data_IF_970343577998
#
_entry.id   IF_970343577998
#
_cell.length_a   1.000
_cell.length_b   1.000
_cell.length_c   1.000
_cell.angle_alpha   90.00
_cell.angle_beta   90.00
_cell.angle_gamma   90.00
#
_symmetry.space_group_name_H-M   'P 1'
#
loop_
_entity.id
_entity.type
_entity.pdbx_description
1 polymer ?
#
# COMPACT_ATOMS: atom_id res chain seq x y z
N UNK A 1 6.46 -59.73 42.31
CA UNK A 1 6.97 -59.00 41.47
C UNK A 1 5.73 -57.89 41.18
N UNK A 2 5.88 -56.39 41.56
CA UNK A 2 5.42 -55.29 41.91
C UNK A 2 4.33 -55.29 40.55
N UNK A 3 3.30 -54.93 40.11
CA UNK A 3 2.67 -54.47 39.14
C UNK A 3 1.60 -52.99 39.25
N UNK A 4 2.80 -52.02 39.06
CA UNK A 4 2.10 -50.29 38.96
C UNK A 4 1.21 -50.35 38.32
N UNK A 5 -0.19 -50.29 38.68
CA UNK A 5 -1.49 -48.84 38.04
C UNK A 5 -0.99 -47.85 37.72
N UNK A 6 -0.92 -47.56 36.92
CA UNK A 6 -1.44 -45.77 36.76
C UNK A 6 -2.21 -45.62 36.06
N UNK A 7 -3.33 -44.79 36.82
CA UNK A 7 -4.71 -44.40 35.91
C UNK A 7 -4.30 -43.61 35.35
N UNK A 8 -4.96 -43.34 33.64
CA UNK A 8 -5.53 -42.55 32.80
C UNK A 8 -6.30 -40.96 33.16
N UNK A 9 -5.04 -40.03 33.97
CA UNK A 9 -5.76 -38.81 34.28
C UNK A 9 -5.62 -38.33 32.95
N UNK A 10 -6.63 -37.91 32.24
CA UNK A 10 -7.26 -36.98 31.36
C UNK A 10 -7.37 -35.72 31.98
N UNK A 11 -6.07 -34.86 31.17
CA UNK A 11 -5.86 -33.38 31.21
C UNK A 11 -6.39 -32.73 30.11
N UNK A 12 -7.46 -32.95 29.98
CA UNK A 12 -8.08 -32.05 28.72
C UNK A 12 -7.99 -30.35 29.08
N UNK A 13 -6.54 -30.03 29.07
CA UNK A 13 -6.03 -28.67 28.94
C UNK A 13 -6.79 -28.01 27.29
N UNK A 14 -7.67 -27.46 27.47
CA UNK A 14 -8.54 -26.83 26.45
C UNK A 14 -7.48 -25.46 26.22
N UNK A 15 -6.48 -25.68 25.93
CA UNK A 15 -5.83 -24.43 25.11
C UNK A 15 -6.97 -23.74 24.41
N UNK A 16 -7.83 -22.53 24.87
CA UNK A 16 -8.19 -21.61 24.17
C UNK A 16 -7.16 -21.02 23.34
N UNK A 17 -6.81 -21.59 22.42
CA UNK A 17 -6.25 -20.77 21.37
C UNK A 17 -6.90 -19.35 20.80
N UNK A 18 -7.59 -18.77 22.05
CA UNK A 18 -7.64 -17.48 21.83
C UNK A 18 -6.47 -16.88 21.30
N UNK A 19 -5.94 -17.27 19.85
CA UNK A 19 -5.71 -15.72 18.88
C UNK A 19 -5.37 -14.75 19.54
N UNK A 20 -4.89 -13.77 19.79
CA UNK A 20 -4.77 -12.66 20.56
C UNK A 20 -4.81 -11.99 18.92
N UNK A 21 -6.43 -11.25 19.09
CA UNK A 21 -6.66 -10.52 18.19
C UNK A 21 -5.94 -9.35 19.23
N UNK A 22 -4.23 -9.30 18.47
CA UNK A 22 -3.54 -8.00 19.04
C UNK A 22 -4.24 -7.03 18.10
N UNK A 23 -5.26 -6.68 17.78
CA UNK A 23 -5.18 -4.81 18.32
C UNK A 23 -4.14 -4.16 18.71
N UNK A 24 -3.10 -4.53 18.44
CA UNK A 24 -1.58 -3.56 18.77
C UNK A 24 -2.04 -2.16 18.92
N UNK A 25 -3.01 -1.50 19.85
CA UNK A 25 -2.84 0.11 19.48
C UNK A 25 -1.43 0.14 19.41
N UNK A 26 -1.14 0.54 18.27
CA UNK A 26 0.53 0.74 17.74
C UNK A 26 0.72 2.32 19.02
N UNK A 27 1.47 2.61 19.23
CA UNK A 27 1.70 3.78 19.77
C UNK A 27 2.12 4.54 18.90
N UNK A 28 2.02 4.49 17.75
CA UNK A 28 2.45 5.40 16.69
C UNK A 28 1.11 5.74 15.44
N UNK A 29 -0.30 5.41 15.74
CA UNK A 29 -1.37 5.40 14.92
C UNK A 29 -2.14 6.51 14.65
N UNK A 30 -2.27 7.19 13.57
CA UNK A 30 -2.04 8.92 13.66
C UNK A 30 -3.30 8.67 12.32
N UNK A 31 -4.40 8.49 12.62
CA UNK A 31 -5.86 8.79 11.35
C UNK A 31 -6.22 9.93 11.87
N UNK A 32 -6.32 11.28 10.99
CA UNK A 32 -6.38 12.82 11.55
C UNK A 32 -7.65 13.12 9.96
N UNK A 33 -8.46 13.97 11.15
CA UNK A 33 -9.45 14.45 10.06
C UNK A 33 -9.43 16.29 9.93
N UNK A 34 -8.82 16.25 9.07
CA UNK A 34 -8.13 17.58 8.74
C UNK A 34 -9.18 18.92 8.51
N UNK A 35 -9.25 19.71 9.43
CA UNK A 35 -9.75 20.60 9.63
C UNK A 35 -11.31 20.37 9.87
N UNK A 36 -11.17 19.35 10.72
CA UNK A 36 -12.67 19.17 11.50
C UNK A 36 -12.47 19.17 13.03
N UNK A 37 -13.50 18.89 13.43
CA UNK A 37 -13.79 19.13 14.80
C UNK A 37 -14.10 17.51 15.64
N UNK A 38 -14.92 17.03 14.20
CA UNK A 38 -15.76 16.04 14.77
C UNK A 38 -14.81 14.35 14.21
N UNK A 39 -15.47 13.56 14.74
CA UNK A 39 -14.47 11.86 14.40
C UNK A 39 -15.18 11.70 13.11
N UNK A 40 -14.95 10.72 12.46
CA UNK A 40 -15.14 9.81 11.14
C UNK A 40 -14.24 8.83 10.89
N UNK A 41 -15.64 7.78 11.34
CA UNK A 41 -15.17 5.86 10.93
C UNK A 41 -15.50 5.64 9.54
N UNK A 42 -14.69 5.18 8.57
CA UNK A 42 -15.19 5.02 7.20
C UNK A 42 -15.49 2.94 6.96
N UNK A 43 -14.49 2.46 7.86
CA UNK A 43 -14.57 1.34 7.91
C UNK A 43 -13.79 0.69 9.35
N UNK A 44 -14.16 -0.80 9.48
CA UNK A 44 -13.86 -1.01 11.43
C UNK A 44 -11.92 -1.34 11.04
N UNK A 45 -11.83 -0.28 12.05
CA UNK A 45 -10.68 0.16 12.23
C UNK A 45 -9.83 1.60 11.63
N UNK A 46 -10.34 2.12 11.02
CA UNK A 46 -10.31 3.34 10.48
C UNK A 46 -10.95 4.42 10.53
N UNK A 47 -10.54 5.00 11.81
CA UNK A 47 -11.37 6.07 12.86
C UNK A 47 -10.23 7.12 12.85
N UNK A 48 -10.64 8.12 11.89
CA UNK A 48 -10.26 9.69 12.05
C UNK A 48 -10.10 10.41 12.89
N UNK A 49 -9.42 10.95 13.69
CA UNK A 49 -10.09 11.99 14.71
C UNK A 49 -9.54 13.30 14.27
N UNK A 50 -10.93 13.91 14.91
CA UNK A 50 -10.82 15.57 14.34
C UNK A 50 -9.89 15.91 15.27
N UNK A 51 -9.45 17.24 15.05
CA UNK A 51 -8.14 17.93 16.05
C UNK A 51 -8.80 19.05 16.70
N UNK A 52 -9.50 18.27 17.44
CA UNK A 52 -10.53 19.31 19.01
C UNK A 52 -9.63 19.18 20.04
N UNK A 53 -8.64 17.91 20.15
CA UNK A 53 -7.67 17.77 20.80
C UNK A 53 -6.49 16.19 20.31
N UNK A 54 -5.67 16.99 19.50
CA UNK A 54 -4.65 16.17 19.39
C UNK A 54 -4.05 15.37 20.08
N UNK A 55 -3.43 14.08 20.07
CA UNK A 55 -3.18 13.33 21.30
C UNK A 55 -1.78 13.14 20.03
N UNK A 56 -0.55 12.79 20.76
CA UNK A 56 0.35 12.47 19.79
C UNK A 56 1.21 13.09 18.75
N UNK A 57 0.29 14.03 18.43
CA UNK A 57 0.66 15.08 16.98
C UNK A 57 0.37 16.55 17.68
N UNK A 58 0.76 17.37 16.42
CA UNK A 58 0.51 18.73 16.40
C UNK A 58 0.65 19.22 15.22
N UNK A 59 0.04 20.23 14.74
CA UNK A 59 0.08 21.37 13.65
C UNK A 59 0.44 23.02 13.57
N UNK A 60 1.46 23.46 12.82
CA UNK A 60 1.46 24.77 12.69
C UNK A 60 0.49 25.82 12.57
N UNK A 61 0.43 27.17 12.54
CA UNK A 61 -0.21 27.74 12.15
C UNK A 61 -0.98 27.11 10.27
N UNK A 62 -2.15 27.48 10.54
CA UNK A 62 -3.02 27.00 9.34
C UNK A 62 -4.73 27.52 9.46
N UNK A 63 -5.31 27.19 8.50
CA UNK A 63 -7.04 27.12 8.58
C UNK A 63 -7.70 26.47 8.53
N UNK A 64 -8.60 25.58 9.22
CA UNK A 64 -9.66 24.90 8.67
C UNK A 64 -10.56 25.64 8.21
N UNK A 65 -11.02 24.52 6.94
CA UNK A 65 -11.83 25.37 5.50
C UNK A 65 -12.75 24.15 5.53
N UNK A 66 -14.17 24.78 5.33
CA UNK A 66 -15.22 23.40 5.58
C UNK A 66 -16.20 23.71 3.68
N UNK A 67 -16.40 22.51 2.95
CA UNK A 67 -17.13 22.43 1.84
C UNK A 67 -18.61 23.14 1.97
N UNK A 68 -18.83 24.65 1.57
CA UNK A 68 -19.94 25.16 1.26
C UNK A 68 -21.34 24.20 0.59
N UNK A 69 -20.78 23.30 -0.21
CA UNK A 69 -22.07 22.44 -1.10
C UNK A 69 -22.38 21.18 -0.09
N UNK A 70 -21.81 21.25 0.33
CA UNK A 70 -22.19 20.32 1.44
C UNK A 70 -22.57 18.71 1.59
N UNK A 71 -22.15 18.14 -0.16
CA UNK A 71 -23.16 16.94 -1.23
C UNK A 71 -23.18 16.09 0.15
N UNK A 72 -24.31 15.08 -0.11
CA UNK A 72 -24.62 14.02 0.83
C UNK A 72 -23.55 12.70 0.64
N UNK A 73 -23.31 12.74 -0.73
CA UNK A 73 -22.44 11.51 -1.32
C UNK A 73 -21.09 11.40 -1.30
N UNK A 74 -21.03 12.63 -0.34
CA UNK A 74 -19.47 12.75 -0.38
C UNK A 74 -19.41 12.64 1.01
N UNK A 75 -18.11 11.60 1.49
CA UNK A 75 -17.91 11.24 2.74
C UNK A 75 -17.53 12.43 3.71
N UNK A 76 -18.11 12.38 4.89
CA UNK A 76 -17.40 13.33 5.84
C UNK A 76 -15.81 13.90 6.16
N UNK A 77 -15.23 12.56 5.72
CA UNK A 77 -13.60 12.98 5.55
C UNK A 77 -13.08 14.34 5.02
N UNK A 78 -14.18 13.85 3.86
CA UNK A 78 -13.76 15.19 2.77
C UNK A 78 -14.05 16.20 2.44
N UNK A 79 -14.91 16.72 3.49
CA UNK A 79 -15.99 17.81 3.54
C UNK A 79 -15.39 18.71 4.39
N UNK A 80 -13.62 18.80 5.29
CA UNK A 80 -12.95 19.59 5.82
C UNK A 80 -11.75 19.47 5.20
N UNK A 81 -10.84 20.37 5.32
CA UNK A 81 -9.57 20.62 4.75
C UNK A 81 -8.38 21.22 5.58
N UNK A 82 -7.11 21.20 6.03
CA UNK A 82 -6.47 22.33 6.87
C UNK A 82 -5.87 22.78 5.44
N UNK A 83 -6.16 24.43 5.51
CA UNK A 83 -5.50 24.71 3.77
C UNK A 83 -4.57 25.72 4.76
N UNK A 84 -3.71 26.33 3.91
CA UNK A 84 -2.89 27.50 4.14
C UNK A 84 -2.04 28.33 2.91
N UNK A 85 -1.86 29.64 2.60
CA UNK A 85 -0.63 30.00 1.82
C UNK A 85 0.36 30.51 1.96
N UNK A 86 0.58 29.58 2.96
CA UNK A 86 1.97 29.93 3.64
C UNK A 86 2.48 28.35 3.73
N UNK A 87 4.00 28.06 3.85
CA UNK A 87 4.47 26.32 4.50
C UNK A 87 3.95 26.46 6.03
N UNK A 88 2.86 25.39 6.16
CA UNK A 88 2.66 24.87 7.34
C UNK A 88 3.42 23.29 7.55
N UNK A 89 3.16 22.54 8.66
CA UNK A 89 3.28 21.41 9.10
C UNK A 89 2.37 20.65 10.34
N UNK A 90 2.61 19.20 9.80
CA UNK A 90 2.00 18.11 10.71
C UNK A 90 3.52 17.75 11.64
N UNK A 91 3.09 17.53 12.91
CA UNK A 91 4.45 17.15 13.76
C UNK A 91 3.63 15.94 14.55
N UNK A 92 4.49 14.72 14.20
CA UNK A 92 3.82 14.00 15.03
C UNK A 92 4.92 13.18 16.25
N UNK A 93 4.86 12.47 17.70
CA UNK A 93 5.45 12.05 17.81
C UNK A 93 5.75 10.49 17.81
N UNK A 94 6.84 10.23 17.33
CA UNK A 94 7.21 8.51 17.25
C UNK A 94 7.80 8.16 18.54
N UNK A 95 6.93 6.47 18.78
CA UNK A 95 7.96 6.27 19.63
C UNK A 95 8.91 4.94 19.40
N UNK A 96 8.83 4.45 17.65
CA UNK A 96 10.01 3.52 17.45
C UNK A 96 10.05 3.89 16.27
N UNK A 97 11.36 3.20 16.30
CA UNK A 97 12.22 3.39 14.87
C UNK A 97 11.35 2.44 13.89
N UNK A 98 10.88 3.03 12.87
CA UNK A 98 10.33 2.02 12.30
C UNK A 98 10.08 2.67 10.46
N UNK A 99 9.53 1.43 9.59
CA UNK A 99 8.37 1.93 8.87
C UNK A 99 7.32 2.44 8.84
N UNK A 100 6.82 3.10 7.94
CA UNK A 100 5.79 3.64 8.47
C UNK A 100 4.81 3.93 7.07
N UNK A 101 3.65 3.66 6.75
CA UNK A 101 2.92 3.91 5.72
C UNK A 101 2.12 5.26 6.31
N UNK A 102 2.57 6.38 4.88
CA UNK A 102 1.96 7.61 5.46
C UNK A 102 0.32 7.42 3.86
N UNK A 103 -0.59 8.18 4.31
CA UNK A 103 -1.09 8.12 3.38
C UNK A 103 -2.03 9.62 3.44
N UNK A 104 -1.81 10.51 2.41
CA UNK A 104 -2.25 11.85 2.64
C UNK A 104 -3.66 11.87 1.34
N UNK A 105 -4.86 12.89 2.08
CA UNK A 105 -5.99 12.74 1.10
C UNK A 105 -6.38 14.19 0.79
N UNK A 106 -6.81 14.00 -0.47
CA UNK A 106 -6.82 15.40 -0.99
C UNK A 106 -8.28 15.20 -2.16
N UNK A 107 -9.12 15.80 -1.63
CA UNK A 107 -10.52 16.00 -1.95
C UNK A 107 -10.76 17.59 -2.24
N UNK A 108 -10.51 18.45 -3.10
CA UNK A 108 -11.03 19.81 -3.75
C UNK A 108 -12.56 20.38 -3.27
N UNK A 109 -12.99 20.90 -2.87
CA UNK A 109 -14.30 21.05 -3.03
C UNK A 109 -14.49 22.80 -3.03
N UNK A 110 -15.41 23.45 -3.02
CA UNK A 110 -15.50 25.11 -3.10
C UNK A 110 -15.62 25.68 -1.26
N UNK A 111 -14.99 26.54 -0.92
CA UNK A 111 -15.11 27.18 0.42
C UNK A 111 -14.72 28.77 0.30
N UNK A 112 -15.72 28.98 1.26
CA UNK A 112 -16.27 30.24 1.82
C UNK A 112 -14.98 31.79 1.49
N UNK A 113 -13.72 30.99 2.42
CA UNK A 113 -12.66 31.65 2.60
C UNK A 113 -11.14 31.60 1.11
N UNK A 114 -11.94 30.43 0.59
CA UNK A 114 -10.78 30.43 -1.02
C UNK A 114 -11.56 29.86 -1.77
N UNK A 115 -11.15 30.60 -2.67
CA UNK A 115 -11.62 29.61 -4.20
C UNK A 115 -11.18 28.27 -4.26
N UNK A 116 -11.86 27.27 -5.03
CA UNK A 116 -11.85 25.95 -5.53
C UNK A 116 -10.81 25.04 -4.62
N UNK A 117 -10.49 24.99 -3.84
CA UNK A 117 -8.98 23.85 -3.38
C UNK A 117 -8.59 22.96 -4.35
N UNK A 118 -9.02 22.99 -6.19
CA UNK A 118 -8.68 22.29 -7.01
C UNK A 118 -7.75 23.42 -7.67
N UNK A 119 -7.93 24.26 -7.48
CA UNK A 119 -6.70 25.58 -7.71
C UNK A 119 -5.10 25.69 -6.62
N UNK A 120 -5.11 24.99 -6.07
CA UNK A 120 -3.73 24.12 -4.84
C UNK A 120 -2.81 23.50 -6.23
N UNK A 121 -1.61 24.47 -5.76
CA UNK A 121 -0.42 23.72 -6.12
C UNK A 121 0.38 24.23 -5.21
N UNK A 122 1.30 22.72 -4.82
CA UNK A 122 1.88 22.75 -3.56
C UNK A 122 3.08 21.66 -3.74
N UNK A 123 4.30 21.61 -2.87
CA UNK A 123 4.98 20.26 -2.27
C UNK A 123 4.61 19.70 -1.26
N UNK A 124 4.82 18.57 -1.19
CA UNK A 124 5.11 17.84 0.38
C UNK A 124 6.62 17.68 0.60
N UNK A 125 7.43 17.69 2.07
CA UNK A 125 8.49 17.50 2.25
C UNK A 125 8.24 16.74 3.69
N UNK A 126 9.00 15.41 3.86
CA UNK A 126 9.53 15.37 5.37
C UNK A 126 10.34 16.27 6.05
N UNK A 127 10.72 15.76 7.57
CA UNK A 127 11.19 15.98 8.40
C UNK A 127 13.25 16.06 7.83
N UNK A 128 13.29 15.05 6.78
CA UNK A 128 14.28 14.61 6.16
C UNK A 128 14.44 15.11 4.59
N UNK A 129 13.82 16.18 4.51
CA UNK A 129 13.83 16.86 3.20
C UNK A 129 13.61 16.29 1.88
N UNK A 130 13.31 14.87 1.70
CA UNK A 130 12.67 14.06 1.04
C UNK A 130 11.24 14.44 0.57
N UNK A 131 11.37 15.02 -1.18
CA UNK A 131 10.59 15.25 -1.35
C UNK A 131 9.29 14.19 -1.93
N UNK A 132 8.17 14.21 -1.10
CA UNK A 132 6.78 13.38 -1.39
C UNK A 132 5.78 13.68 -2.48
N UNK A 133 5.68 14.93 -2.60
CA UNK A 133 5.11 15.62 -3.89
C UNK A 133 5.34 16.68 -4.35
N UNK A 134 5.67 16.90 -5.62
CA UNK A 134 5.94 18.37 -6.09
C UNK A 134 5.46 19.01 -7.12
N UNK A 135 4.99 20.36 -7.25
CA UNK A 135 3.65 20.51 -8.16
C UNK A 135 2.90 19.64 -8.45
N UNK A 136 2.13 19.86 -7.05
CA UNK A 136 0.90 18.79 -6.62
C UNK A 136 -0.28 19.86 -7.03
N UNK A 137 -1.45 19.44 -7.53
CA UNK A 137 -2.83 19.81 -7.55
C UNK A 137 -3.42 18.82 -7.77
N UNK A 138 -4.99 19.09 -6.94
CA UNK A 138 -6.29 18.16 -7.70
C UNK A 138 -6.94 18.64 -8.76
N UNK A 139 -6.66 19.19 -9.96
CA UNK A 139 -7.10 20.04 -11.12
C UNK A 139 -8.26 18.64 -11.48
N UNK A 140 -8.93 18.90 -11.91
CA UNK A 140 -9.99 17.78 -12.50
C UNK A 140 -10.37 16.93 -11.47
N UNK A 141 -10.32 16.89 -10.35
CA UNK A 141 -11.00 15.72 -9.60
C UNK A 141 -11.67 16.45 -8.22
N UNK A 142 -11.94 17.51 -8.64
CA UNK A 142 -13.23 18.32 -7.19
C UNK A 142 -14.06 16.91 -6.92
N UNK A 143 -14.32 16.84 -5.80
CA UNK A 143 -15.29 15.61 -5.09
C UNK A 143 -14.47 14.40 -5.30
N UNK A 144 -13.82 14.20 -5.65
CA UNK A 144 -12.84 12.98 -5.83
C UNK A 144 -11.72 13.01 -5.27
N UNK A 145 -11.86 11.97 -4.05
CA UNK A 145 -10.32 12.26 -3.42
C UNK A 145 -9.32 11.46 -4.09
N UNK A 146 -8.38 12.12 -3.96
CA UNK A 146 -7.28 11.64 -4.60
C UNK A 146 -5.97 10.98 -3.23
N UNK A 147 -5.87 9.62 -3.37
CA UNK A 147 -5.27 9.38 -1.66
C UNK A 147 -3.28 9.54 -2.09
N UNK A 148 -2.61 9.83 -1.35
CA UNK A 148 -1.11 9.32 -1.74
C UNK A 148 -0.54 8.78 -0.99
N UNK A 149 -0.09 7.49 -1.23
CA UNK A 149 0.37 6.71 -0.30
C UNK A 149 1.94 6.25 -0.60
N UNK A 150 2.80 6.57 0.75
CA UNK A 150 4.10 6.51 0.94
C UNK A 150 4.48 5.62 2.03
N UNK A 151 5.99 4.96 1.45
CA UNK A 151 6.33 3.97 2.67
C UNK A 151 7.59 4.63 3.05
N UNK A 152 8.11 5.22 4.03
CA UNK A 152 8.45 5.97 5.23
C UNK A 152 9.82 5.34 5.98
N UNK A 153 10.99 5.54 6.09
CA UNK A 153 11.73 5.22 7.04
C UNK A 153 11.83 6.29 8.36
N UNK A 154 11.00 6.20 9.55
CA UNK A 154 10.99 7.50 10.21
C UNK A 154 11.33 6.56 11.43
N UNK A 155 12.62 7.22 12.41
CA UNK A 155 13.48 7.94 13.23
C UNK A 155 12.71 8.15 14.63
N UNK A 156 12.75 7.09 15.76
CA UNK A 156 12.30 7.86 16.71
C UNK A 156 12.65 9.03 17.38
N UNK A 157 13.64 10.25 16.64
CA UNK A 157 13.85 11.61 17.07
C UNK A 157 12.85 12.12 16.69
N UNK A 158 13.39 13.55 18.04
CA UNK A 158 11.86 13.71 18.55
C UNK A 158 10.51 14.71 18.04
N UNK A 159 10.34 14.44 16.39
CA UNK A 159 9.56 14.82 16.03
C UNK A 159 9.33 14.85 14.09
N UNK A 160 8.52 13.83 13.89
CA UNK A 160 8.64 13.42 12.12
C UNK A 160 7.74 14.60 11.94
N UNK A 161 7.56 15.20 10.74
CA UNK A 161 6.87 16.18 10.25
C UNK A 161 6.81 16.05 8.55
N UNK A 162 6.00 16.30 8.58
CA UNK A 162 4.91 16.64 7.20
C UNK A 162 4.79 17.85 6.97
N UNK A 163 5.61 18.37 6.06
CA UNK A 163 5.47 20.25 5.24
C UNK A 163 4.97 20.18 4.16
N UNK A 164 3.95 20.93 4.25
CA UNK A 164 2.93 21.71 3.08
C UNK A 164 3.14 23.27 3.04
N UNK A 165 4.09 23.13 1.17
CA UNK A 165 4.94 24.05 0.87
C UNK A 165 4.43 24.66 -0.25
N UNK A 166 2.99 25.64 -0.25
CA UNK A 166 2.53 26.04 -1.65
C UNK A 166 3.59 26.56 -2.42
N UNK A 167 3.21 26.79 -3.27
CA UNK A 167 3.79 27.22 -4.71
C UNK A 167 3.93 29.14 -4.82
N UNK A 168 4.05 29.82 -5.49
CA UNK A 168 3.92 31.50 -5.28
C UNK A 168 2.90 31.74 -5.79
N UNK A 169 1.76 32.31 -4.74
CA UNK A 169 0.93 33.04 -5.15
C UNK A 169 -0.27 32.03 -5.28
N UNK A 170 -0.02 30.54 -4.59
CA UNK A 170 -0.54 29.30 -4.29
C UNK A 170 -1.52 29.23 -2.95
N UNK A 171 -1.88 28.09 -2.31
CA UNK A 171 -2.04 27.40 -1.38
C UNK A 171 -1.80 26.26 -1.21
N UNK A 172 -1.68 25.57 -0.21
CA UNK A 172 -1.66 24.03 0.25
C UNK A 172 -3.07 23.34 1.33
N UNK A 173 -3.57 22.37 0.84
CA UNK A 173 -4.31 21.87 1.65
C UNK A 173 -4.43 20.25 1.76
N UNK A 174 -5.05 19.63 2.97
CA UNK A 174 -5.15 17.99 2.83
C UNK A 174 -6.44 17.82 3.87
N UNK A 175 -6.94 17.07 3.63
CA UNK A 175 -8.63 16.56 3.94
C UNK A 175 -8.43 15.60 5.01
N UNK A 176 -6.98 14.44 5.08
CA UNK A 176 -6.63 13.60 5.83
C UNK A 176 -5.43 13.01 5.84
N UNK A 177 -4.82 12.95 7.27
CA UNK A 177 -3.74 11.90 7.21
C UNK A 177 -3.73 10.86 7.84
N UNK A 178 -3.26 9.28 7.29
CA UNK A 178 -3.16 8.49 7.92
C UNK A 178 -1.10 8.49 8.09
N UNK A 179 -0.91 7.91 9.54
CA UNK A 179 0.54 7.63 9.84
C UNK A 179 0.45 6.63 10.71
N UNK A 180 1.13 5.21 10.67
CA UNK A 180 1.04 4.18 11.08
C UNK A 180 2.15 3.34 10.93
N UNK A 181 2.52 2.52 11.59
CA UNK A 181 3.60 1.46 11.42
C UNK A 181 3.71 0.06 10.03
N UNK A 182 4.38 0.21 9.49
CA UNK A 182 4.18 -0.75 7.77
C UNK A 182 4.43 -1.95 8.84
N UNK A 183 4.10 -3.04 7.95
CA UNK A 183 4.31 -4.60 8.27
C UNK A 183 5.58 -4.71 7.99
N UNK A 184 6.39 -5.72 9.37
CA UNK A 184 7.62 -5.85 9.33
C UNK A 184 8.29 -6.29 7.94
N UNK A 185 7.61 -7.11 7.09
CA UNK A 185 8.26 -7.66 5.71
C UNK A 185 7.52 -7.06 4.79
N UNK A 186 6.89 -5.93 5.00
CA UNK A 186 6.25 -4.94 3.92
C UNK A 186 7.96 -4.56 2.78
N UNK A 187 8.75 -4.09 3.31
CA UNK A 187 9.88 -3.32 2.79
C UNK A 187 11.17 -4.62 1.58
N UNK A 188 10.98 -4.50 0.37
CA UNK A 188 12.14 -5.57 -0.58
C UNK A 188 13.49 -5.36 0.54
N UNK A 189 14.15 -6.87 0.78
CA UNK A 189 15.50 -7.00 1.25
C UNK A 189 16.68 -6.47 0.73
N UNK A 190 16.39 -6.15 -0.78
CA UNK A 190 17.36 -5.26 -1.41
C UNK A 190 17.18 -3.72 -1.63
N UNK A 191 16.04 -3.05 -0.99
CA UNK A 191 15.66 -1.86 -0.81
C UNK A 191 16.47 -1.63 0.98
N UNK A 192 17.78 -1.14 0.38
CA UNK A 192 18.64 -0.82 1.51
C UNK A 192 18.70 1.11 1.75
N UNK A 193 18.12 1.69 0.85
CA UNK A 193 17.89 3.19 1.33
C UNK A 193 16.87 3.48 1.66
N UNK A 194 16.87 4.23 2.60
CA UNK A 194 16.39 5.06 3.29
C UNK A 194 15.51 5.83 2.84
N UNK A 195 14.91 6.11 1.51
CA UNK A 195 14.39 6.71 0.77
C UNK A 195 13.28 6.36 0.64
N UNK A 196 12.08 7.33 0.30
CA UNK A 196 10.66 7.58 0.37
C UNK A 196 10.44 6.06 -0.77
N UNK A 197 9.30 5.67 -0.62
CA UNK A 197 8.58 4.98 -1.67
C UNK A 197 7.31 5.17 -2.08
N UNK A 198 7.21 5.95 -2.86
CA UNK A 198 5.96 6.35 -3.76
C UNK A 198 4.61 4.95 -4.20
N UNK A 199 3.83 4.59 -3.99
CA UNK A 199 3.04 3.93 -4.40
C UNK A 199 1.95 4.39 -5.75
N UNK A 200 2.79 3.63 -6.94
CA UNK A 200 2.17 4.30 -8.26
C UNK A 200 0.86 3.49 -8.98
N UNK A 201 1.41 1.90 -8.83
CA UNK A 201 0.44 0.96 -8.89
C UNK A 201 0.21 -0.38 -8.10
N UNK A 202 -0.51 -0.87 -7.97
CA UNK A 202 -1.29 -1.75 -7.42
C UNK A 202 -2.26 -2.86 -7.66
N UNK A 203 -2.01 -3.83 -8.34
CA UNK A 203 -2.78 -4.44 -9.26
C UNK A 203 -2.89 -6.08 -8.52
N UNK A 204 -4.24 -6.74 -8.70
CA UNK A 204 -4.64 -7.83 -8.43
C UNK A 204 -4.52 -8.24 -9.73
N UNK A 205 -3.55 -9.43 -10.31
CA UNK A 205 -3.40 -9.81 -11.64
C UNK A 205 -4.51 -10.91 -12.16
N UNK A 206 -5.58 -10.68 -12.75
CA UNK A 206 -6.76 -11.48 -13.55
C UNK A 206 -7.69 -11.59 -12.20
N UNK A 207 -7.62 -11.29 -11.06
CA UNK A 207 -8.80 -10.81 -10.11
C UNK A 207 -9.48 -9.72 -10.17
N UNK A 208 -10.47 -9.60 -9.39
CA UNK A 208 -11.50 -8.31 -9.03
C UNK A 208 -10.34 -7.43 -8.35
N UNK A 209 -10.84 -5.50 -8.14
CA UNK A 209 -10.07 -4.88 -7.25
C UNK A 209 -10.85 -5.72 -6.15
N UNK A 210 -10.09 -5.41 -4.84
CA UNK A 210 -10.08 -5.24 -3.49
C UNK A 210 -9.46 -4.55 -2.53
N UNK A 211 -9.55 -4.56 -1.49
CA UNK A 211 -9.10 -3.82 -0.69
C UNK A 211 -8.54 -4.53 0.96
N UNK A 212 -7.35 -4.63 1.17
CA UNK A 212 -6.86 -5.35 2.18
C UNK A 212 -7.13 -4.82 3.93
N UNK A 213 -6.56 -5.21 4.81
CA UNK A 213 -6.54 -5.38 6.24
C UNK A 213 -6.19 -3.94 6.46
N UNK A 214 -5.43 -3.43 5.63
CA UNK A 214 -5.00 -2.28 6.03
C UNK A 214 -5.02 -0.86 5.13
N UNK A 215 -6.22 -0.76 3.90
CA UNK A 215 -6.73 -0.42 3.42
C UNK A 215 -5.94 -0.17 2.19
N UNK A 216 -4.91 -0.67 1.80
CA UNK A 216 -4.40 -1.01 0.61
C UNK A 216 -5.41 -1.02 -0.72
N UNK A 217 -5.65 -0.31 -1.81
CA UNK A 217 -6.63 -0.68 -3.12
C UNK A 217 -5.70 -1.29 -3.62
N UNK A 218 -6.18 -2.37 -3.82
CA UNK A 218 -5.69 -2.98 -5.25
C UNK A 218 -6.47 -3.25 -6.42
N UNK A 219 -5.92 -2.82 -7.51
CA UNK A 219 -6.91 -2.78 -8.72
C UNK A 219 -6.95 -3.83 -9.88
N UNK A 220 -7.91 -4.04 -10.59
CA UNK A 220 -7.93 -4.89 -12.00
C UNK A 220 -6.65 -4.76 -12.62
N UNK A 221 -5.70 -5.47 -13.24
CA UNK A 221 -4.70 -5.25 -14.56
C UNK A 221 -5.27 -5.55 -16.02
N UNK A 222 -7.02 -5.45 -15.97
CA UNK A 222 -7.37 -5.33 -17.13
C UNK A 222 -6.74 -4.04 -17.98
N UNK A 223 -6.84 -3.00 -17.85
CA UNK A 223 -6.45 -1.66 -18.42
C UNK A 223 -4.77 -2.09 -18.62
N UNK A 224 -3.85 -2.75 -18.34
CA UNK A 224 -2.69 -2.66 -17.31
C UNK A 224 -1.82 -3.75 -18.99
N UNK A 225 -2.59 -4.82 -18.91
CA UNK A 225 -2.08 -5.73 -20.29
C UNK A 225 -1.99 -5.16 -21.51
N UNK A 226 -0.88 -5.72 -22.57
CA UNK A 226 -0.98 -4.82 -23.90
C UNK A 226 -1.96 -5.87 -24.93
N UNK A 227 -1.68 -7.06 -24.75
CA UNK A 227 -2.36 -7.89 -25.51
C UNK A 227 -3.84 -8.93 -24.84
N UNK A 228 -5.00 -8.22 -24.99
CA UNK A 228 -6.06 -9.34 -24.31
C UNK A 228 -5.86 -10.43 -24.57
N UNK A 229 -5.46 -10.62 -26.12
CA UNK A 229 -5.57 -12.04 -26.57
C UNK A 229 -3.85 -12.83 -26.09
N UNK A 230 -3.19 -12.48 -25.26
CA UNK A 230 -2.16 -12.99 -25.24
C UNK A 230 -2.21 -13.56 -23.45
N UNK A 231 -3.22 -13.76 -22.95
CA UNK A 231 -3.66 -14.60 -21.66
C UNK A 231 -4.87 -14.57 -21.24
N UNK A 232 -5.67 -15.55 -20.80
CA UNK A 232 -6.89 -15.12 -20.06
C UNK A 232 -6.65 -15.48 -18.37
N UNK A 233 -7.51 -15.65 -18.13
CA UNK A 233 -7.92 -15.15 -16.23
C UNK A 233 -8.05 -16.69 -16.25
N UNK A 234 -7.16 -17.28 -14.74
CA UNK A 234 -7.21 -18.64 -14.76
C UNK A 234 -7.92 -18.19 -13.15
N UNK A 235 -8.41 -18.28 -13.06
CA UNK A 235 -9.29 -18.79 -11.38
C UNK A 235 -8.14 -20.34 -11.00
N UNK A 236 -8.60 -20.39 -9.43
CA UNK A 236 -8.41 -21.86 -8.85
C UNK A 236 -8.70 -22.74 -9.46
N UNK A 237 -8.33 -23.74 -9.42
CA UNK A 237 -9.24 -25.26 -9.81
C UNK A 237 -10.10 -25.33 -8.73
N UNK A 238 -9.71 -25.66 -7.15
CA UNK A 238 -10.18 -25.27 -6.52
C UNK A 238 -9.96 -24.42 -5.17
N UNK A 239 -10.54 -24.34 -4.14
CA UNK A 239 -10.60 -23.68 -2.33
C UNK A 239 -9.61 -24.53 -2.23
N UNK A 240 -8.42 -23.23 -2.66
CA UNK A 240 -6.90 -23.41 -1.95
C UNK A 240 -6.88 -22.73 -0.83
N UNK A 241 -6.15 -23.31 0.56
CA UNK A 241 -5.66 -23.14 1.36
C UNK A 241 -4.13 -22.55 0.78
N UNK A 242 -4.53 -20.99 0.94
CA UNK A 242 -2.93 -20.80 0.97
C UNK A 242 -1.98 -21.40 1.84
N UNK A 243 -0.52 -21.88 1.93
CA UNK A 243 0.02 -22.06 3.03
C UNK A 243 1.53 -21.10 3.13
N UNK A 244 1.04 -20.07 4.17
CA UNK A 244 2.52 -19.10 4.52
C UNK A 244 3.14 -19.65 5.10
N UNK A 245 2.97 -20.90 5.33
CA UNK A 245 4.53 -21.61 6.16
C UNK A 245 5.59 -21.89 5.09
N UNK A 246 6.82 -21.40 5.56
CA UNK A 246 8.00 -21.60 5.25
C UNK A 246 8.60 -21.10 4.33
N UNK A 247 9.95 -20.39 4.27
CA UNK A 247 10.52 -19.53 3.44
C UNK A 247 11.16 -20.45 2.50
N UNK A 248 10.83 -20.72 1.95
CA UNK A 248 11.28 -22.07 0.68
C UNK A 248 12.70 -21.15 0.27
N UNK A 249 13.91 -21.90 0.65
CA UNK A 249 14.73 -21.80 -0.27
C UNK A 249 15.06 -20.73 -1.33
N UNK A 250 15.77 -19.52 -0.65
CA UNK A 250 15.77 -18.27 -2.49
C UNK A 250 14.12 -17.65 -2.56
N UNK A 251 13.30 -17.36 -2.18
CA UNK A 251 12.15 -17.66 -2.08
C UNK A 251 11.46 -16.86 -0.79
N UNK A 252 11.00 -15.35 -0.73
CA UNK A 252 10.57 -14.79 0.13
C UNK A 252 9.16 -14.73 0.31
N UNK A 253 8.45 -15.74 1.53
CA UNK A 253 7.55 -16.08 2.04
C UNK A 253 6.20 -14.69 2.23
N UNK A 254 5.01 -15.03 1.50
CA UNK A 254 4.78 -14.06 1.54
C UNK A 254 3.89 -14.27 2.70
N UNK A 255 2.39 -13.39 3.15
CA UNK A 255 1.45 -13.45 4.54
C UNK A 255 0.58 -12.13 3.88
N UNK A 256 -0.74 -12.35 4.95
CA UNK A 256 -1.43 -11.28 4.35
C UNK A 256 -1.12 -10.24 4.87
N UNK A 257 -0.33 -9.66 5.01
CA UNK A 257 0.03 -8.23 5.43
C UNK A 257 0.76 -7.75 4.68
N UNK A 258 1.48 -8.71 3.53
CA UNK A 258 2.10 -8.35 2.33
C UNK A 258 1.23 -8.23 1.19
N UNK A 259 0.34 -9.15 1.11
CA UNK A 259 -1.02 -8.96 0.10
C UNK A 259 -2.18 -9.87 -0.02
N UNK A 260 -3.07 -9.26 0.21
CA UNK A 260 -4.46 -10.29 0.15
C UNK A 260 -4.55 -11.37 -0.10
N UNK A 261 -5.39 -12.88 0.75
CA UNK A 261 -5.81 -14.28 -0.08
C UNK A 261 -6.04 -13.41 -1.44
N UNK A 262 -7.13 -13.23 -1.56
CA UNK A 262 -7.25 -12.89 -2.81
C UNK A 262 -6.55 -12.58 -3.70
N UNK A 263 -5.65 -11.75 -3.79
CA UNK A 263 -4.22 -11.36 -4.85
C UNK A 263 -3.43 -12.79 -5.24
N UNK A 264 -3.66 -13.33 -4.34
CA UNK A 264 -3.11 -15.14 -4.65
C UNK A 264 -3.93 -15.94 -4.78
N UNK A 265 -4.88 -15.77 -4.92
CA UNK A 265 -6.21 -16.97 -5.19
C UNK A 265 -6.45 -16.87 -6.93
N UNK A 266 -5.68 -15.64 -7.43
CA UNK A 266 -6.27 -15.25 -9.01
C UNK A 266 -4.72 -14.86 -9.54
N UNK A 267 -4.79 -15.39 -11.06
CA UNK A 267 -3.64 -14.67 -11.74
C UNK A 267 -4.18 -14.82 -13.35
N UNK A 268 -3.28 -14.87 -13.95
CA UNK A 268 -3.46 -14.92 -15.87
C UNK A 268 -2.27 -15.47 -15.82
N UNK A 269 -2.80 -16.94 -17.16
CA UNK A 269 -1.97 -17.87 -17.77
C UNK A 269 -1.73 -17.59 -19.42
N UNK A 270 -0.74 -17.62 -19.80
CA UNK A 270 -0.96 -17.49 -21.08
C UNK A 270 -1.44 -18.22 -22.01
N UNK A 271 -1.82 -17.59 -23.51
CA UNK A 271 -2.75 -18.35 -23.78
C UNK A 271 -2.19 -18.93 -25.18
N UNK A 272 -2.79 -20.34 -25.87
CA UNK A 272 -1.98 -21.14 -26.90
C UNK A 272 -1.46 -19.96 -28.08
N UNK A 273 -0.41 -20.26 -28.39
CA UNK A 273 0.46 -19.67 -29.67
C UNK A 273 0.63 -18.53 -29.07
N UNK A 274 0.65 -17.91 -28.19
CA UNK A 274 1.15 -16.65 -27.66
C UNK A 274 2.99 -16.98 -26.45
N UNK A 275 3.85 -16.09 -27.26
CA UNK A 275 5.24 -15.75 -26.44
C UNK A 275 5.48 -15.28 -25.40
N UNK A 276 4.32 -14.27 -25.01
CA UNK A 276 4.90 -13.50 -23.97
C UNK A 276 3.02 -12.51 -23.36
N UNK A 277 3.28 -12.32 -22.38
CA UNK A 277 2.32 -11.95 -21.32
C UNK A 277 2.82 -10.60 -21.06
N UNK A 278 2.62 -9.39 -21.50
CA UNK A 278 2.83 -8.17 -21.20
C UNK A 278 2.03 -6.92 -20.51
N UNK A 279 2.54 -6.45 -19.48
CA UNK A 279 1.78 -5.20 -18.49
C UNK A 279 3.17 -4.02 -19.34
N UNK A 280 2.07 -2.80 -19.17
CA UNK A 280 2.20 -1.54 -19.51
C UNK A 280 2.24 -0.75 -18.41
N UNK A 281 2.74 0.22 -17.79
CA UNK A 281 3.09 0.72 -17.02
C UNK A 281 3.58 2.22 -17.56
N UNK A 282 2.49 3.71 -16.88
CA UNK A 282 3.32 4.85 -17.32
C UNK A 282 3.39 5.43 -16.47
N UNK A 283 4.96 5.42 -15.93
CA UNK A 283 5.68 5.89 -14.89
C UNK A 283 6.56 7.46 -15.19
N UNK A 284 6.96 8.06 -14.40
CA UNK A 284 7.89 9.42 -14.06
C UNK A 284 9.60 9.04 -14.89
N UNK A 285 9.43 9.57 -15.29
CA UNK A 285 11.36 9.53 -15.79
C UNK A 285 12.50 9.93 -14.70
N UNK A 286 11.75 10.50 -13.53
CA UNK A 286 12.14 11.41 -12.86
C UNK A 286 12.68 10.78 -10.98
N UNK A 287 12.39 9.55 -11.58
CA UNK A 287 12.63 8.56 -10.74
C UNK A 287 12.71 7.11 -10.69
N UNK A 288 13.30 6.65 -9.28
CA UNK A 288 13.62 5.12 -9.48
C UNK A 288 12.51 4.67 -9.39
N UNK A 289 12.59 3.13 -10.10
CA UNK A 289 11.16 2.32 -9.91
C UNK A 289 11.35 0.70 -9.00
N UNK A 290 10.80 0.49 -8.36
CA UNK A 290 10.62 -1.38 -7.72
C UNK A 290 9.31 -1.64 -8.26
N UNK A 291 9.82 -2.31 -8.68
CA UNK A 291 8.23 -3.80 -9.37
C UNK A 291 8.11 -4.84 -8.19
N UNK A 292 7.32 -4.78 -7.53
CA UNK A 292 7.19 -6.51 -6.96
C UNK A 292 6.18 -7.17 -7.33
N UNK A 293 6.22 -8.37 -7.97
CA UNK A 293 5.82 -9.45 -9.08
C UNK A 293 5.48 -10.52 -7.81
N UNK A 294 4.22 -10.79 -7.66
CA UNK A 294 4.05 -11.81 -6.69
C UNK A 294 3.10 -12.86 -7.46
N UNK A 295 3.53 -14.00 -6.66
CA UNK A 295 3.33 -15.31 -7.46
C UNK A 295 2.79 -16.33 -6.20
N UNK A 296 2.11 -17.60 -6.98
CA UNK A 296 1.15 -18.48 -6.24
C UNK A 296 1.26 -19.39 -7.19
N UNK A 297 1.64 -20.87 -6.85
CA UNK A 297 1.03 -21.65 -8.06
C UNK A 297 -0.15 -21.88 -7.69
N UNK A 298 -1.46 -21.94 -8.34
CA UNK A 298 -2.57 -22.27 -8.27
C UNK A 298 -3.12 -23.16 -9.42
N UNK A 299 -2.65 -23.06 -10.71
CA UNK A 299 -2.52 -23.79 -12.24
C UNK A 299 -2.10 -24.56 -12.44
N UNK A 300 -2.64 -26.46 -11.93
CA UNK A 300 -1.74 -27.14 -12.05
C UNK A 300 -0.88 -27.66 -10.94
N UNK A 301 -0.22 -28.63 -10.98
CA UNK A 301 0.61 -29.31 -9.77
C UNK A 301 2.21 -28.20 -10.01
N UNK A 302 2.94 -28.14 -8.43
CA UNK A 302 3.64 -27.21 -8.01
C UNK A 302 4.61 -27.35 -9.35
N UNK A 303 5.49 -26.84 -9.75
CA UNK A 303 6.64 -27.07 -10.26
C UNK A 303 6.50 -27.28 -12.17
N UNK A 304 5.26 -27.83 -12.37
CA UNK A 304 4.74 -27.34 -14.19
C UNK A 304 5.08 -26.21 -14.86
N UNK A 305 4.96 -24.96 -13.94
CA UNK A 305 5.11 -23.54 -14.90
C UNK A 305 6.50 -22.85 -14.30
N UNK A 306 7.51 -23.09 -15.44
CA UNK A 306 8.53 -22.44 -15.32
C UNK A 306 8.44 -21.45 -16.65
N UNK A 307 8.78 -20.48 -16.38
CA UNK A 307 8.95 -18.83 -17.33
C UNK A 307 10.09 -18.30 -16.42
N UNK A 308 10.29 -17.45 -17.57
CA UNK A 308 11.36 -15.94 -17.59
C UNK A 308 10.29 -14.72 -16.92
N UNK A 309 10.54 -14.48 -15.96
CA UNK A 309 10.16 -12.73 -15.51
C UNK A 309 10.65 -11.54 -16.37
N UNK A 310 10.68 -10.93 -16.88
CA UNK A 310 11.42 -9.68 -17.19
C UNK A 310 10.29 -7.96 -16.89
N UNK A 311 11.18 -7.19 -16.39
CA UNK A 311 11.10 -6.22 -16.27
C UNK A 311 12.16 -5.06 -16.97
N UNK A 312 11.78 -4.30 -17.90
CA UNK A 312 12.90 -3.45 -19.17
C UNK A 312 13.95 -4.57 -19.37
N UNK A 313 14.97 -3.41 -19.79
CA UNK A 313 15.78 -4.45 -20.31
C UNK A 313 16.81 -5.31 -19.73
N UNK A 314 16.99 -5.19 -18.43
CA UNK A 314 18.02 -5.49 -17.25
C UNK A 314 17.42 -6.33 -16.59
N UNK A 315 16.11 -6.60 -15.99
CA UNK A 315 15.88 -7.37 -15.28
C UNK A 315 15.31 -8.80 -15.74
N UNK A 316 16.00 -9.85 -15.36
CA UNK A 316 15.21 -11.59 -15.82
C UNK A 316 15.48 -12.27 -14.57
N UNK A 317 14.47 -12.87 -14.02
CA UNK A 317 14.50 -14.07 -13.26
C UNK A 317 13.09 -15.51 -13.60
N UNK A 318 14.12 -16.68 -13.82
CA UNK A 318 13.30 -17.25 -13.74
C UNK A 318 12.42 -17.39 -12.84
N UNK A 319 11.00 -17.86 -12.81
CA UNK A 319 10.33 -18.79 -12.08
C UNK A 319 10.09 -19.93 -11.94
N UNK A 320 9.50 -20.19 -10.87
CA UNK A 320 9.02 -21.78 -11.27
C UNK A 320 10.17 -22.88 -11.24
N UNK A 321 11.65 -22.75 -11.24
CA UNK A 321 12.39 -23.39 -10.95
C UNK A 321 12.93 -23.84 -9.92
N UNK A 322 12.17 -24.10 -8.93
CA UNK A 322 12.44 -24.35 -7.42
C UNK A 322 12.53 -26.00 -7.16
N UNK A 323 13.72 -26.24 -6.23
CA UNK A 323 14.21 -27.52 -6.33
C UNK A 323 13.19 -28.87 -5.91
N UNK A 324 12.73 -29.88 -6.49
CA UNK A 324 11.47 -30.62 -6.32
C UNK A 324 11.75 -31.19 -4.33
N UNK A 325 12.55 -31.14 -4.10
CA UNK A 325 12.97 -31.92 -2.73
C UNK A 325 12.29 -30.62 -1.42
N UNK A 326 11.85 -29.23 -1.80
CA UNK A 326 11.62 -28.12 -1.43
C UNK A 326 10.14 -28.02 -1.49
N UNK A 327 9.26 -28.59 -2.74
CA UNK A 327 7.91 -28.37 -3.03
C UNK A 327 7.14 -29.53 -2.49
N UNK A 328 7.23 -30.77 -2.21
CA UNK A 328 6.58 -32.02 -2.45
C UNK A 328 5.74 -31.48 -1.14
N UNK A 329 6.01 -30.73 -0.45
CA UNK A 329 5.02 -30.92 0.68
C UNK A 329 3.79 -29.87 1.18
N UNK A 330 3.98 -29.12 -0.12
CA UNK A 330 2.83 -27.60 0.23
C UNK A 330 2.18 -27.16 -1.30
N UNK A 331 1.35 -27.40 -1.74
CA UNK A 331 0.65 -27.08 -2.76
C UNK A 331 0.22 -25.34 -2.85
N UNK A 332 0.39 -24.16 -3.33
CA UNK A 332 -0.32 -22.81 -3.18
C UNK A 332 0.62 -21.88 -2.22
N UNK A 333 1.56 -22.17 -2.01
CA UNK A 333 2.59 -21.69 -1.43
C UNK A 333 2.75 -19.99 -1.90
N UNK A 334 2.56 -19.24 -1.55
CA UNK A 334 2.67 -17.44 -1.73
C UNK A 334 4.10 -17.10 -1.76
N UNK A 335 4.71 -16.48 -2.71
CA UNK A 335 6.14 -15.68 -2.78
C UNK A 335 6.03 -14.51 -3.94
N UNK A 336 6.82 -13.86 -3.41
CA UNK A 336 6.79 -12.50 -4.77
C UNK A 336 9.02 -12.84 -4.55
N UNK A 337 9.01 -11.25 -5.90
CA UNK A 337 10.03 -11.04 -6.40
C UNK A 337 10.22 -9.68 -6.40
N UNK A 338 11.49 -8.93 -6.09
CA UNK A 338 11.01 -7.60 -5.96
C UNK A 338 12.53 -7.19 -6.80
N UNK A 339 11.89 -6.21 -8.16
CA UNK A 339 13.30 -5.64 -9.55
C UNK A 339 13.44 -4.61 -9.10
N UNK A 340 14.45 -3.83 -9.38
CA UNK A 340 14.83 -2.13 -9.50
C UNK A 340 15.21 -2.11 -11.19
N UNK A 341 14.06 -1.88 -11.97
CA UNK A 341 14.22 -1.92 -13.58
C UNK A 341 14.85 -0.90 -13.47
N UNK A 342 15.60 -1.14 -14.89
CA UNK A 342 16.49 0.82 -15.49
C UNK A 342 15.34 0.89 -16.64
N UNK A 343 14.86 1.98 -16.32
CA UNK A 343 13.69 3.02 -17.19
C UNK A 343 14.45 3.27 -18.75
N UNK A 344 14.64 2.51 -19.32
CA UNK A 344 14.37 2.59 -20.74
C UNK A 344 13.19 3.85 -21.29
N UNK A 345 13.30 5.17 -21.31
CA UNK A 345 12.86 6.11 -21.77
C UNK A 345 12.69 6.00 -23.47
N UNK A 346 12.17 5.01 -24.13
CA UNK A 346 11.69 5.32 -25.41
C UNK A 346 11.43 7.31 -25.33
N UNK A 347 12.94 8.12 -25.87
CA UNK A 347 12.17 8.89 -26.71
C UNK A 347 11.78 9.10 -27.83
N UNK A 348 10.53 9.94 -27.31
CA UNK A 348 9.62 10.56 -28.38
C UNK A 348 10.14 11.54 -28.53
N UNK A 349 10.60 11.72 -29.27
CA UNK A 349 11.32 12.83 -30.31
C UNK A 349 9.92 13.64 -31.10
N UNK A 350 9.25 14.62 -30.25
CA UNK A 350 8.27 15.60 -30.49
C UNK A 350 8.85 16.55 -31.33
N UNK A 351 8.68 16.43 -32.72
CA UNK A 351 9.13 17.36 -33.32
C UNK A 351 7.88 18.70 -33.07
#
# INVERSE_FOLDING_TARGET
MEHLRIPLLSLFVFLLNLSPLHFLSLADDYFINCGSHDDVSLTPGQNFSGESKPVGYSFSKSKAVKDINQLPDISSLYKTARSFNKPFYYQFSITEDGNYLVRLHFSAFSSSSSNNLSTAVFGVLDSKNFTLLNNFTTKNTTYSPVIKEFFLRIDITDSFRLYFTPQPSSFAFVNAIELFPAPADFIAENYTSNLPLHTVYRLTIGGSPVNDTIWRKWETDDSHISDQNSAKKAPPENALNLNYRGGIEGLLASNESVAPLSVYQTAREMMNGSSNITWFFSVSSKARHIVRAHFCDIVGQPGNSIFNLYANANFRKEVGNISQSSIFQYSAVPFYYSAVPKTNFLKTDST
#
